data_IF_515636044713
#
_entry.id   IF_515636044713
#
_cell.length_a   1.000
_cell.length_b   1.000
_cell.length_c   1.000
_cell.angle_alpha   90.00
_cell.angle_beta   90.00
_cell.angle_gamma   90.00
#
_symmetry.space_group_name_H-M   'P 1'
#
loop_
_entity.id
_entity.type
_entity.pdbx_description
1 polymer ?
#
# COMPACT_ATOMS: atom_id res chain seq x y z
N UNK A 1 12.14 -16.77 5.63
CA UNK A 1 10.80 -17.03 5.05
C UNK A 1 9.99 -15.33 5.34
N UNK A 2 10.19 -14.37 4.03
CA UNK A 2 9.79 -13.33 3.98
C UNK A 2 7.91 -12.86 4.45
N UNK A 3 7.67 -12.36 5.34
CA UNK A 3 6.48 -12.09 5.78
C UNK A 3 5.87 -11.38 4.30
N UNK A 4 4.77 -12.03 3.77
CA UNK A 4 3.68 -10.88 2.86
C UNK A 4 2.73 -10.00 3.34
N UNK A 5 3.27 -8.63 3.11
CA UNK A 5 2.25 -7.87 3.65
C UNK A 5 1.14 -7.62 2.96
N UNK A 6 1.50 -7.77 1.38
CA UNK A 6 -0.06 -7.47 0.44
C UNK A 6 -0.54 -8.56 0.75
N UNK A 7 -0.48 -9.81 1.20
CA UNK A 7 -1.34 -10.73 1.71
C UNK A 7 -2.00 -10.71 2.98
N UNK A 8 -1.03 -10.03 4.14
CA UNK A 8 -1.69 -9.91 5.29
C UNK A 8 -2.64 -8.63 5.26
N UNK A 9 -2.35 -7.54 4.36
CA UNK A 9 -3.36 -6.93 4.73
C UNK A 9 -4.30 -6.73 3.53
N UNK A 10 -4.45 -7.57 2.53
CA UNK A 10 -5.71 -8.30 2.53
C UNK A 10 -6.43 -8.61 2.98
N UNK A 11 -6.00 -9.61 3.59
CA UNK A 11 -6.92 -10.26 4.93
C UNK A 11 -7.27 -9.26 5.52
N UNK A 12 -6.68 -8.21 6.23
CA UNK A 12 -6.90 -7.21 7.00
C UNK A 12 -7.89 -6.61 6.82
N UNK A 13 -8.24 -6.18 5.69
CA UNK A 13 -9.16 -5.28 5.03
C UNK A 13 -10.04 -5.52 4.90
N UNK A 14 -10.66 -7.36 4.35
CA UNK A 14 -11.60 -8.36 4.20
C UNK A 14 -11.65 -8.06 5.76
N UNK A 15 -11.43 -8.09 6.85
CA UNK A 15 -11.93 -8.47 8.03
C UNK A 15 -12.37 -7.50 8.77
N UNK A 16 -11.64 -6.64 8.64
CA UNK A 16 -11.96 -4.73 9.70
C UNK A 16 -12.83 -3.95 8.45
N UNK A 17 -12.84 -4.12 7.30
CA UNK A 17 -13.89 -3.43 6.20
C UNK A 17 -14.52 -3.75 5.71
N UNK A 18 -15.47 -4.95 5.92
CA UNK A 18 -16.04 -5.53 5.24
C UNK A 18 -16.85 -5.15 4.34
N UNK A 19 -17.35 -3.68 4.23
CA UNK A 19 -18.42 -2.59 3.60
C UNK A 19 -17.50 -1.92 2.55
N UNK A 20 -16.28 -2.56 2.24
CA UNK A 20 -15.28 -1.64 1.52
C UNK A 20 -15.68 -2.68 -0.08
N UNK A 21 -15.85 -2.09 -0.86
CA UNK A 21 -16.45 -2.64 -2.38
C UNK A 21 -17.01 -3.99 -2.20
N UNK A 22 -18.22 -4.16 -1.41
CA UNK A 22 -19.04 -5.13 -0.78
C UNK A 22 -19.82 -5.37 -1.93
N UNK A 23 -20.10 -4.33 -2.80
CA UNK A 23 -21.04 -4.65 -3.43
C UNK A 23 -20.32 -5.74 -5.18
N UNK A 24 -18.84 -5.82 -4.73
CA UNK A 24 -18.28 -6.49 -6.54
C UNK A 24 -18.37 -7.98 -5.24
N UNK A 25 -18.91 -8.84 -6.98
CA UNK A 25 -17.98 -10.59 -6.43
C UNK A 25 -17.18 -11.10 -5.58
N UNK A 26 -17.13 -11.84 -4.33
CA UNK A 26 -15.75 -11.98 -4.17
C UNK A 26 -14.88 -12.22 -4.46
N UNK A 27 -14.19 -12.67 -5.22
CA UNK A 27 -13.89 -12.92 -6.15
C UNK A 27 -13.02 -11.65 -6.59
N UNK A 28 -13.47 -10.98 -7.21
CA UNK A 28 -13.41 -9.82 -7.90
C UNK A 28 -13.20 -8.48 -6.74
N UNK A 29 -13.90 -8.76 -6.09
CA UNK A 29 -13.56 -7.52 -4.40
C UNK A 29 -11.85 -8.51 -3.87
N UNK A 30 -11.12 -9.17 -3.77
CA UNK A 30 -10.26 -9.81 -3.48
C UNK A 30 -9.46 -9.13 -4.47
N UNK A 31 -9.42 -9.11 -5.70
CA UNK A 31 -9.04 -8.80 -6.77
C UNK A 31 -8.31 -7.26 -6.56
N UNK A 32 -9.28 -6.52 -6.83
CA UNK A 32 -9.20 -5.23 -6.49
C UNK A 32 -8.49 -4.90 -5.25
N UNK A 33 -8.77 -5.57 -3.69
CA UNK A 33 -8.50 -5.57 -2.79
C UNK A 33 -6.27 -5.62 -2.69
N UNK A 34 -6.18 -6.67 -3.47
CA UNK A 34 -5.08 -7.35 -3.55
C UNK A 34 -3.97 -6.53 -4.78
N UNK A 35 -5.14 -5.84 -5.59
CA UNK A 35 -4.01 -4.72 -6.37
C UNK A 35 -3.90 -3.11 -5.70
N UNK A 36 -5.07 -2.86 -4.79
CA UNK A 36 -4.47 -1.73 -4.92
C UNK A 36 -3.66 -2.00 -3.13
N UNK A 37 -3.41 -2.74 -2.63
CA UNK A 37 -2.46 -3.06 -1.83
C UNK A 37 -1.59 -3.71 -2.32
N UNK A 38 -0.65 -3.74 -3.69
CA UNK A 38 0.15 -3.66 -4.01
C UNK A 38 0.87 -2.18 -4.44
N UNK A 39 -0.18 -1.63 -4.84
CA UNK A 39 0.16 0.07 -5.65
C UNK A 39 0.38 0.95 -4.62
N UNK A 40 -0.35 0.24 -3.04
CA UNK A 40 0.07 1.74 -2.11
C UNK A 40 1.23 1.30 -1.36
N UNK A 41 1.76 -0.20 -1.00
CA UNK A 41 2.89 -0.73 -0.58
C UNK A 41 4.19 -0.16 -1.18
N UNK A 42 3.18 -0.50 -2.84
CA UNK A 42 4.49 0.13 -4.04
C UNK A 42 5.12 1.66 -3.60
N UNK A 43 4.31 2.30 -3.88
CA UNK A 43 4.60 3.78 -3.36
C UNK A 43 4.70 4.01 -2.05
N UNK A 44 5.17 3.64 -0.82
CA UNK A 44 5.50 3.58 0.50
C UNK A 44 6.87 3.13 0.28
N UNK A 45 6.95 1.68 -0.39
CA UNK A 45 8.48 1.91 -0.66
C UNK A 45 9.66 2.65 -1.44
N UNK A 46 8.46 3.18 -2.27
CA UNK A 46 9.64 4.40 -3.65
C UNK A 46 10.01 5.84 -2.38
N UNK A 47 8.49 6.28 -1.68
CA UNK A 47 9.26 6.93 -0.45
C UNK A 47 10.05 7.27 0.33
N UNK A 48 9.55 5.99 0.97
CA UNK A 48 10.99 5.08 1.83
C UNK A 48 12.68 4.82 1.15
N UNK A 49 12.36 4.89 0.20
CA UNK A 49 14.04 4.73 -0.51
C UNK A 49 14.36 6.37 -0.92
N UNK A 50 13.47 7.17 -1.03
CA UNK A 50 13.61 8.77 -1.22
C UNK A 50 14.24 9.41 -0.08
N UNK A 51 13.51 9.25 1.36
CA UNK A 51 13.79 9.45 2.29
C UNK A 51 13.19 8.90 3.72
N UNK A 52 13.55 7.96 4.36
CA UNK A 52 13.25 7.15 5.02
C UNK A 52 12.86 7.75 6.45
N UNK A 53 13.33 9.28 6.70
CA UNK A 53 13.21 9.62 7.94
C UNK A 53 11.82 10.05 7.95
N UNK A 54 11.65 10.65 6.73
CA UNK A 54 10.52 11.20 6.64
C UNK A 54 9.28 10.57 6.78
N UNK A 55 9.17 9.53 6.20
CA UNK A 55 8.64 8.31 5.85
C UNK A 55 7.93 8.07 6.96
N UNK A 56 9.19 7.35 7.77
CA UNK A 56 9.03 6.96 9.47
C UNK A 56 8.02 7.78 9.96
N UNK A 57 8.76 9.05 10.39
CA UNK A 57 7.43 10.20 10.86
C UNK A 57 6.25 10.22 10.72
N UNK A 58 6.27 10.13 9.07
CA UNK A 58 4.31 9.57 8.62
C UNK A 58 3.74 9.05 9.20
N UNK A 59 4.40 7.45 9.20
CA UNK A 59 4.02 6.36 9.57
C UNK A 59 3.43 6.62 11.37
N UNK A 60 4.12 6.88 11.84
CA UNK A 60 3.68 7.53 13.05
C UNK A 60 2.77 9.27 13.38
N UNK A 61 3.07 9.71 12.71
CA UNK A 61 2.16 10.65 12.37
C UNK A 61 0.53 10.59 11.81
N UNK A 62 0.43 9.67 10.65
CA UNK A 62 -0.86 9.19 10.63
C UNK A 62 -1.58 10.91 9.38
N UNK A 63 -0.70 12.00 8.98
CA UNK A 63 -1.45 12.80 8.55
C UNK A 63 -2.19 12.62 7.09
N UNK A 64 -3.41 12.83 7.61
CA UNK A 64 -4.48 12.82 6.71
C UNK A 64 -4.14 13.25 5.54
N UNK A 65 -3.30 14.41 5.58
CA UNK A 65 -3.17 15.50 3.99
C UNK A 65 -2.13 15.16 3.24
N UNK A 66 -0.92 13.82 3.89
CA UNK A 66 0.03 13.26 3.61
C UNK A 66 -0.95 12.05 2.87
N UNK A 67 -1.58 11.47 3.51
CA UNK A 67 -2.47 10.66 2.47
C UNK A 67 -3.19 10.71 1.59
N UNK A 68 -4.01 11.65 1.74
CA UNK A 68 -4.60 12.38 0.62
C UNK A 68 -4.01 12.58 -0.48
N UNK A 69 -2.76 13.42 -0.44
CA UNK A 69 -1.86 13.81 -1.65
C UNK A 69 -1.06 12.54 -2.46
N UNK A 70 -0.85 11.33 -2.04
CA UNK A 70 -0.47 10.23 -2.28
C UNK A 70 -1.34 9.26 -3.03
N UNK A 71 -2.60 9.02 -2.50
CA UNK A 71 -3.99 8.54 -3.30
C UNK A 71 -4.76 9.88 -4.51
N UNK A 72 -4.43 10.76 -4.26
CA UNK A 72 -4.52 11.52 -5.31
C UNK A 72 -3.42 11.58 -6.43
N UNK A 73 -1.95 11.54 -6.11
CA UNK A 73 -1.10 11.28 -6.87
C UNK A 73 -1.66 9.58 -7.79
N UNK A 74 -1.91 8.65 -6.68
CA UNK A 74 -1.96 7.57 -7.45
C UNK A 74 -3.19 7.08 -8.55
N UNK A 75 -4.23 8.35 -7.86
CA UNK A 75 -5.59 7.79 -8.90
C UNK A 75 -5.35 8.67 -10.38
N UNK A 76 -4.66 9.48 -10.34
CA UNK A 76 -4.56 10.56 -11.01
C UNK A 76 -3.05 9.96 -12.39
N UNK A 77 -2.31 9.17 -11.84
CA UNK A 77 -1.39 9.07 -12.55
C UNK A 77 -1.98 8.43 -13.86
N UNK A 78 -1.22 8.47 -15.29
CA UNK A 78 -1.41 8.31 -16.10
C UNK A 78 -1.53 6.65 -16.75
N UNK A 79 -0.98 6.39 -15.97
CA UNK A 79 -0.38 4.64 -15.55
C UNK A 79 -1.58 4.11 -14.90
N UNK A 80 -2.51 4.57 -14.13
CA UNK A 80 -3.84 3.83 -13.37
C UNK A 80 -4.33 3.12 -15.00
N UNK A 81 -4.60 1.40 -14.64
CA UNK A 81 -5.09 0.50 -15.12
C UNK A 81 -6.46 -0.08 -14.20
N UNK A 82 -6.68 0.79 -13.39
CA UNK A 82 -7.71 0.33 -12.81
C UNK A 82 -9.29 -0.06 -13.72
N UNK A 83 -10.00 -0.78 -13.43
CA UNK A 83 -11.21 -0.53 -13.79
C UNK A 83 -12.46 -0.47 -12.68
N UNK A 84 -11.65 0.07 -11.60
CA UNK A 84 -13.07 0.45 -10.54
C UNK A 84 -13.23 2.37 -10.86
N UNK A 85 -14.29 2.59 -10.71
CA UNK A 85 -14.48 3.93 -11.11
C UNK A 85 -13.59 4.71 -10.30
N UNK A 86 -13.66 6.34 -10.63
CA UNK A 86 -12.00 7.00 -9.32
C UNK A 86 -12.35 7.38 -8.18
N UNK A 87 -13.88 7.44 -8.03
CA UNK A 87 -14.45 7.84 -6.84
C UNK A 87 -14.53 6.90 -5.95
N UNK A 88 -14.59 5.49 -6.27
CA UNK A 88 -14.33 4.61 -5.91
C UNK A 88 -13.49 4.15 -5.08
N UNK A 89 -11.97 4.17 -6.22
CA UNK A 89 -10.48 4.14 -6.35
C UNK A 89 -9.95 5.26 -5.26
N UNK A 90 -10.67 6.10 -5.23
CA UNK A 90 -9.99 7.11 -3.76
C UNK A 90 -10.64 6.73 -2.66
N UNK A 91 -11.55 6.32 -2.57
CA UNK A 91 -12.24 6.07 -1.18
C UNK A 91 -11.75 4.33 -0.72
N UNK A 92 -11.39 3.54 -1.76
CA UNK A 92 -10.90 2.34 -1.22
C UNK A 92 -9.50 2.48 -0.75
N UNK A 93 -8.67 3.35 -1.53
CA UNK A 93 -7.21 3.28 -1.73
C UNK A 93 -6.84 4.44 0.09
N UNK A 94 -7.86 5.18 -0.01
CA UNK A 94 -7.54 5.95 1.05
C UNK A 94 -7.50 5.18 2.56
N UNK A 95 -8.94 4.21 2.30
CA UNK A 95 -8.95 3.60 3.60
C UNK A 95 -7.65 2.20 3.89
N UNK A 96 -6.97 1.89 2.52
CA UNK A 96 -6.50 0.49 2.45
C UNK A 96 -4.96 1.27 2.66
N UNK A 97 -4.36 2.39 2.47
CA UNK A 97 -3.12 2.93 2.69
C UNK A 97 -2.97 3.03 4.41
N UNK A 98 -4.37 3.80 5.07
CA UNK A 98 -4.42 4.52 6.37
C UNK A 98 -4.61 3.41 7.06
N UNK A 99 -4.85 1.66 6.81
CA UNK A 99 -4.62 0.77 7.70
C UNK A 99 -3.39 0.14 7.58
N UNK A 100 -2.60 0.31 6.61
CA UNK A 100 -1.35 0.07 6.36
C UNK A 100 -0.13 1.15 7.21
N UNK A 101 -0.33 2.30 7.25
CA UNK A 101 -0.05 2.82 7.85
C UNK A 101 0.05 2.61 9.72
N UNK A 102 -1.58 2.47 9.21
CA UNK A 102 -1.49 2.20 11.11
C UNK A 102 -1.19 0.63 11.68
N UNK A 103 -1.10 -0.05 10.99
CA UNK A 103 -0.46 -1.42 10.92
C UNK A 103 0.77 -1.33 11.16
N UNK A 104 1.49 -0.83 10.32
CA UNK A 104 2.87 -0.50 10.13
C UNK A 104 3.38 -0.17 11.79
N UNK A 105 2.63 0.97 12.00
CA UNK A 105 3.07 1.61 13.40
C UNK A 105 2.86 0.85 14.06
N UNK A 106 1.71 0.29 14.30
CA UNK A 106 1.67 -0.77 15.23
C UNK A 106 2.88 -2.43 15.29
N UNK A 107 3.05 -2.51 14.36
CA UNK A 107 4.24 -3.55 14.10
C UNK A 107 5.73 -2.74 15.18
N UNK A 108 6.08 -1.29 14.57
CA UNK A 108 6.93 -0.79 15.02
C UNK A 108 6.95 -0.95 16.27
N UNK A 109 5.79 -0.37 17.11
CA UNK A 109 5.62 -0.24 18.97
C UNK A 109 5.76 -1.45 18.94
N UNK A 110 4.95 -2.50 18.73
CA UNK A 110 4.92 -3.30 19.66
C UNK A 110 5.80 -4.80 19.62
N UNK A 111 6.64 -4.66 18.19
CA UNK A 111 8.01 -5.45 17.83
C UNK A 111 9.07 -4.42 17.97
N UNK A 112 9.19 -3.13 18.37
CA UNK A 112 10.34 -2.71 19.14
C UNK A 112 11.18 -2.66 17.42
N UNK A 113 11.00 -2.62 16.50
CA UNK A 113 11.08 -2.68 14.90
C UNK A 113 12.52 -1.71 14.90
N UNK A 114 12.07 -0.55 15.26
CA UNK A 114 12.88 0.90 14.92
C UNK A 114 12.70 1.30 13.41
N UNK A 115 13.35 2.28 13.03
CA UNK A 115 13.47 2.45 11.85
C UNK A 115 14.27 1.68 10.87
N UNK A 116 15.49 1.49 11.23
CA UNK A 116 16.10 0.22 10.08
C UNK A 116 15.59 -1.14 9.94
N UNK A 117 14.36 -1.52 11.07
CA UNK A 117 13.43 -2.73 10.86
C UNK A 117 12.59 -2.51 9.92
N UNK A 118 11.76 -1.37 10.29
CA UNK A 118 10.32 -0.77 9.39
C UNK A 118 11.48 -1.16 7.75
N UNK A 119 12.56 -0.24 7.53
CA UNK A 119 13.47 -0.89 6.44
C UNK A 119 13.24 -1.55 5.71
N UNK A 120 14.26 -2.85 6.56
CA UNK A 120 14.72 -4.41 6.26
C UNK A 120 12.90 -4.76 5.84
N UNK A 121 11.64 -4.44 6.30
CA UNK A 121 10.82 -5.18 6.35
C UNK A 121 10.31 -4.61 5.00
N UNK A 122 9.95 -3.32 4.71
CA UNK A 122 9.63 -2.91 3.41
C UNK A 122 10.09 -3.23 2.06
N UNK A 123 11.60 -3.16 2.59
CA UNK A 123 12.78 -3.62 0.97
C UNK A 123 12.34 -5.17 0.73
N UNK A 124 12.09 -5.82 2.20
CA UNK A 124 11.72 -7.32 1.80
C UNK A 124 10.53 -7.60 0.80
N UNK A 125 9.37 -6.78 0.95
CA UNK A 125 8.27 -6.42 0.24
C UNK A 125 8.41 -6.97 -1.29
N UNK A 126 9.47 -6.21 -1.84
CA UNK A 126 9.73 -6.12 -3.23
C UNK A 126 9.57 -7.20 -4.26
N UNK A 127 9.64 -8.61 -3.42
CA UNK A 127 9.68 -9.76 -4.63
C UNK A 127 8.27 -10.61 -4.57
N UNK A 128 7.44 -9.21 -3.23
CA UNK A 128 6.21 -10.01 -3.28
C UNK A 128 5.34 -9.35 -4.17
N UNK A 129 5.72 -7.87 -4.52
CA UNK A 129 5.10 -7.09 -5.64
C UNK A 129 5.63 -8.16 -6.83
N UNK A 130 6.36 -8.53 -7.06
CA UNK A 130 7.25 -8.95 -8.66
C UNK A 130 5.70 -9.62 -9.16
N UNK A 131 5.14 -10.73 -8.83
CA UNK A 131 4.28 -11.40 -9.53
C UNK A 131 3.22 -11.16 -9.01
N UNK A 132 2.94 -9.07 -8.58
CA UNK A 132 1.70 -9.05 -8.99
C UNK A 132 1.11 -7.62 -9.38
N UNK A 133 2.50 -7.27 -9.93
CA UNK A 133 2.88 -5.99 -9.89
C UNK A 133 2.23 -5.89 -11.76
N UNK A 134 1.43 -4.80 -11.38
CA UNK A 134 1.06 -4.34 -13.04
C UNK A 134 2.36 -3.50 -13.88
N UNK A 135 2.21 -2.91 -14.86
CA UNK A 135 3.34 -1.61 -15.47
C UNK A 135 2.64 -0.55 -14.96
N UNK A 136 1.57 -0.64 -14.19
CA UNK A 136 0.97 0.63 -13.62
C UNK A 136 2.05 0.99 -11.82
N UNK A 137 1.91 0.14 -11.39
CA UNK A 137 2.44 -0.11 -10.14
C UNK A 137 4.34 0.03 -10.47
N UNK A 138 4.85 -0.56 -11.41
CA UNK A 138 6.30 -0.38 -11.19
C UNK A 138 6.32 1.15 -11.74
N UNK A 139 5.62 1.74 -13.05
CA UNK A 139 6.57 2.38 -13.23
C UNK A 139 5.68 3.82 -12.59
N UNK A 140 4.27 3.81 -12.32
CA UNK A 140 4.15 4.99 -11.27
C UNK A 140 4.92 5.44 -9.43
N UNK A 141 5.28 4.14 -9.43
CA UNK A 141 5.96 4.47 -8.12
C UNK A 141 7.82 4.37 -8.48
N UNK A 142 7.45 3.97 -9.75
CA UNK A 142 9.52 4.63 -10.14
C UNK A 142 10.30 3.33 -9.50
N UNK A 143 9.76 2.10 -9.29
CA UNK A 143 10.09 1.00 -9.01
C UNK A 143 10.87 -0.22 -9.92
N UNK A 144 11.42 0.27 -11.40
CA UNK A 144 11.46 -0.42 -12.46
C UNK A 144 12.92 -0.69 -12.53
N UNK A 145 13.55 0.18 -11.49
CA UNK A 145 15.10 -0.51 -11.17
C UNK A 145 15.15 -1.40 -10.23
N UNK A 146 14.29 -1.48 -9.73
CA UNK A 146 14.43 -2.74 -8.32
C UNK A 146 13.92 -4.35 -9.20
N UNK A 147 13.71 -4.23 -10.65
CA UNK A 147 13.19 -5.10 -11.22
C UNK A 147 14.22 -6.43 -11.05
#
# INVERSE_FOLDING_TARGET
>A
MAFDLVHYFTEQIQFQKPELLAGYPAEQRKSYLTEINVLTLGKLIDLWRKNDTTVYQEIHHQDALYIQEIVRHLTTSKHNHSTLPKAELEVAMTDIFSLQLQEIKQLDETGQFGQKGIRELLLGQVEHLSGRAEDWVWTTNNLTELL
#
